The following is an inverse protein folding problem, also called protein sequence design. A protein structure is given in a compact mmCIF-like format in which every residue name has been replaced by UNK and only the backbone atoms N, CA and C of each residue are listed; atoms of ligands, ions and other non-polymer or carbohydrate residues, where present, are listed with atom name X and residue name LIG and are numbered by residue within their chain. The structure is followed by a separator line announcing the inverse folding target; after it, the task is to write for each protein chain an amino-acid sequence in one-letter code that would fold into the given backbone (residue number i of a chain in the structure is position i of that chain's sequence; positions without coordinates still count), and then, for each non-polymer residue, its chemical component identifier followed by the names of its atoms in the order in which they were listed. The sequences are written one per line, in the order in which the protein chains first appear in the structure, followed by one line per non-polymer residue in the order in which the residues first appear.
data_IF_732671593934
#
_entry.id   IF_732671593934
#
_cell.length_a   1.000
_cell.length_b   1.000
_cell.length_c   1.000
_cell.angle_alpha   90.00
_cell.angle_beta   90.00
_cell.angle_gamma   90.00
#
_symmetry.space_group_name_H-M   'P 1'
#
loop_
_entity.id
_entity.type
_entity.pdbx_description
1 polymer ?
#
# COMPACT_ATOMS: atom_id res chain seq x y z
N UNK A 1 11.75 25.10 12.27
CA UNK A 1 10.60 24.43 11.48
C UNK A 1 11.19 23.74 10.67
N UNK A 2 11.02 22.23 10.56
CA UNK A 2 11.14 21.15 9.52
C UNK A 2 10.00 21.13 9.10
N UNK A 3 9.52 21.90 7.69
CA UNK A 3 8.37 21.30 6.83
C UNK A 3 7.83 19.74 7.25
N UNK A 4 6.87 19.22 7.96
CA UNK A 4 6.30 17.78 7.73
C UNK A 4 5.60 17.80 6.37
N UNK A 5 6.59 17.66 5.03
CA UNK A 5 5.34 17.37 3.90
C UNK A 5 4.30 15.83 4.34
N UNK A 6 3.21 15.87 4.72
CA UNK A 6 2.47 15.15 4.75
C UNK A 6 2.22 14.94 2.77
N UNK A 7 2.85 13.93 2.55
CA UNK A 7 2.25 13.18 1.04
C UNK A 7 1.64 12.31 1.49
N UNK A 8 0.53 12.79 0.85
CA UNK A 8 -0.89 12.33 1.20
C UNK A 8 -0.52 10.57 0.23
N UNK A 9 -0.86 9.31 1.19
CA UNK A 9 -0.89 8.37 0.23
C UNK A 9 -2.96 7.81 0.62
N UNK A 10 -3.30 7.05 -0.59
CA UNK A 10 -4.85 6.99 -0.80
C UNK A 10 -4.82 5.30 -1.24
N UNK A 11 -5.60 5.05 -1.04
CA UNK A 11 -6.18 3.95 -1.67
C UNK A 11 -7.11 4.25 -3.17
N UNK A 12 -6.78 3.67 -4.11
CA UNK A 12 -7.46 3.46 -5.41
C UNK A 12 -8.35 2.61 -5.84
N UNK A 13 -9.66 2.59 -5.40
CA UNK A 13 -10.67 1.55 -5.84
C UNK A 13 -10.99 1.29 -7.60
N UNK A 14 -10.97 0.73 -8.39
CA UNK A 14 -11.65 0.67 -9.74
C UNK A 14 -13.09 0.21 -9.05
N UNK A 15 -12.88 -0.67 -8.22
CA UNK A 15 -14.38 -1.62 -7.87
C UNK A 15 -13.94 -2.19 -6.65
N UNK A 16 -14.79 -2.63 -5.77
CA UNK A 16 -14.55 -2.99 -4.45
C UNK A 16 -12.93 -3.72 -3.95
N UNK A 17 -12.57 -5.08 -4.89
CA UNK A 17 -11.91 -5.85 -5.02
C UNK A 17 -11.29 -5.35 -5.64
N UNK A 18 -10.71 -4.79 -6.93
CA UNK A 18 -9.57 -3.92 -7.92
C UNK A 18 -8.56 -3.02 -6.95
N UNK A 19 -7.99 -2.97 -6.36
CA UNK A 19 -7.05 -1.78 -5.36
C UNK A 19 -5.56 -1.68 -6.38
N UNK A 20 -5.50 -0.42 -5.65
CA UNK A 20 -3.82 0.26 -6.11
C UNK A 20 -3.51 1.18 -5.10
N UNK A 21 -2.32 1.06 -4.36
CA UNK A 21 -2.30 2.19 -3.64
C UNK A 21 -0.89 3.01 -4.30
N UNK A 22 -1.45 4.37 -3.89
CA UNK A 22 -0.93 5.47 -4.79
C UNK A 22 -0.56 6.82 -3.78
N UNK A 23 0.74 7.28 -4.04
CA UNK A 23 1.00 8.45 -3.05
C UNK A 23 1.32 10.01 -4.23
N UNK A 24 0.84 10.73 -3.58
CA UNK A 24 0.59 11.86 -4.11
C UNK A 24 1.96 12.89 -3.79
N UNK A 25 3.14 13.14 -4.80
CA UNK A 25 4.43 13.73 -4.70
C UNK A 25 4.05 15.09 -4.61
N UNK A 26 5.20 15.56 -3.70
CA UNK A 26 5.36 17.20 -3.36
C UNK A 26 5.26 17.75 -4.94
N UNK A 27 5.42 17.49 -5.99
CA UNK A 27 4.99 17.91 -7.79
C UNK A 27 3.42 17.98 -8.06
N UNK A 28 2.81 17.16 -6.59
CA UNK A 28 1.23 17.11 -7.12
C UNK A 28 1.15 15.81 -8.32
N UNK A 29 2.35 15.03 -8.57
CA UNK A 29 2.00 13.80 -9.51
C UNK A 29 1.61 12.61 -8.42
N UNK A 30 0.58 12.32 -9.02
CA UNK A 30 -0.39 10.38 -8.44
C UNK A 30 0.74 9.87 -8.97
N UNK A 31 1.59 8.55 -8.18
CA UNK A 31 1.85 7.76 -8.46
C UNK A 31 1.27 6.14 -8.39
N UNK A 32 1.79 5.25 -9.00
CA UNK A 32 1.08 4.15 -8.25
C UNK A 32 2.16 3.23 -7.56
N UNK A 33 2.13 3.12 -6.33
CA UNK A 33 3.38 2.24 -5.27
C UNK A 33 3.36 1.11 -4.87
N UNK A 34 2.06 0.43 -5.25
CA UNK A 34 1.25 -0.89 -4.93
C UNK A 34 0.49 -1.54 -5.26
N UNK A 35 -0.02 -2.64 -5.72
CA UNK A 35 -1.37 -3.09 -6.40
C UNK A 35 -0.73 -3.50 -8.32
N UNK A 36 -1.71 -4.47 -8.71
CA UNK A 36 -1.74 -4.79 -9.79
C UNK A 36 -3.12 -4.37 -10.62
N UNK A 37 -4.39 -3.83 -9.31
CA UNK A 37 -5.77 -3.61 -9.69
C UNK A 37 -6.35 -5.60 -9.70
N UNK A 38 -5.70 -5.94 -9.75
CA UNK A 38 -6.68 -7.23 -8.81
C UNK A 38 -6.30 -7.84 -7.84
N UNK A 39 -7.61 -8.77 -7.46
CA UNK A 39 -7.98 -9.09 -6.59
C UNK A 39 -6.77 -10.33 -5.83
N UNK A 40 -6.33 -10.17 -4.59
CA UNK A 40 -5.57 -11.55 -4.11
C UNK A 40 -4.65 -11.25 -2.77
N UNK A 41 -3.58 -12.07 -2.91
CA UNK A 41 -2.82 -11.92 -1.69
C UNK A 41 -1.24 -12.17 -1.68
N UNK A 42 -0.82 -11.75 -3.30
CA UNK A 42 0.35 -12.76 -3.88
C UNK A 42 1.37 -11.39 -3.45
N UNK A 43 2.54 -11.33 -3.69
CA UNK A 43 3.82 -10.53 -4.15
C UNK A 43 4.38 -10.32 -2.98
N UNK A 44 4.22 -10.90 -1.58
CA UNK A 44 5.21 -10.75 -0.37
C UNK A 44 6.74 -11.34 -0.65
N UNK A 45 7.32 -10.36 -0.41
CA UNK A 45 8.84 -10.69 -0.22
C UNK A 45 9.21 -10.16 -1.95
N UNK A 46 8.35 -9.69 -2.74
CA UNK A 46 8.94 -9.17 -4.09
C UNK A 46 8.40 -7.66 -4.30
N UNK A 47 8.53 -7.13 -5.80
CA UNK A 47 7.73 -5.61 -6.15
C UNK A 47 6.47 -5.21 -5.48
N UNK A 48 6.18 -4.41 -4.87
CA UNK A 48 4.97 -3.86 -4.34
C UNK A 48 3.78 -3.43 -5.54
N UNK A 49 4.67 -3.83 -6.53
CA UNK A 49 3.84 -3.32 -7.81
C UNK A 49 3.57 -4.79 -8.51
N UNK A 50 3.94 -5.56 -7.78
CA UNK A 50 3.47 -6.83 -8.59
C UNK A 50 2.36 -7.46 -7.81
N UNK A 51 2.23 -6.69 -6.28
CA UNK A 51 1.10 -7.55 -5.10
C UNK A 51 -0.24 -7.11 -5.55
N UNK A 52 -0.84 -8.08 -5.15
CA UNK A 52 -2.03 -8.23 -4.95
C UNK A 52 -3.09 -8.29 -4.12
N UNK A 53 -4.01 -6.99 -3.84
CA UNK A 53 -4.56 -6.95 -2.37
C UNK A 53 -6.37 -7.62 -2.41
N UNK A 54 -6.55 -7.87 -1.62
CA UNK A 54 -8.46 -8.17 -1.16
C UNK A 54 -8.89 -7.21 -0.11
N UNK A 55 -9.89 -6.42 -0.97
CA UNK A 55 -10.58 -5.12 -0.20
C UNK A 55 -9.57 -4.50 0.82
N UNK A 56 -8.78 -3.78 0.24
CA UNK A 56 -7.59 -2.81 1.37
C UNK A 56 -8.39 -1.77 1.87
N UNK A 57 -8.71 -1.51 2.93
CA UNK A 57 -9.29 -0.74 3.58
C UNK A 57 -8.84 0.74 4.51
N UNK A 58 -7.44 0.54 4.81
CA UNK A 58 -6.73 1.89 4.96
C UNK A 58 -4.94 1.79 4.45
N UNK A 59 -5.08 3.30 4.85
CA UNK A 59 -3.16 3.27 4.54
C UNK A 59 -3.09 4.22 5.01
N UNK A 60 -1.50 4.01 5.89
CA UNK A 60 -1.17 5.05 6.63
C UNK A 60 0.79 4.90 6.13
N UNK A 61 1.14 6.24 6.16
CA UNK A 61 2.62 6.42 5.78
C UNK A 61 3.35 6.66 7.09
N UNK A 62 4.93 6.33 7.57
CA UNK A 62 5.49 6.74 8.76
C UNK A 62 6.92 7.80 8.17
N UNK A 63 7.75 7.77 9.29
CA UNK A 63 8.84 9.23 8.93
C UNK A 63 9.68 8.45 7.97
N UNK A 64 10.03 7.24 7.63
CA UNK A 64 10.99 6.61 6.85
C UNK A 64 10.47 6.12 5.84
N UNK A 65 9.25 6.75 5.33
CA UNK A 65 8.67 6.61 3.77
C UNK A 65 7.91 5.44 3.63
N UNK A 66 8.01 4.30 4.70
CA UNK A 66 6.77 2.97 4.32
C UNK A 66 5.76 3.38 4.69
N UNK A 67 4.90 2.45 3.67
CA UNK A 67 3.51 2.79 3.78
C UNK A 67 3.15 1.32 4.46
N UNK A 68 1.66 1.72 5.14
CA UNK A 68 1.35 0.05 5.96
C UNK A 68 -0.44 0.50 5.20
N UNK A 69 -0.50 -1.05 4.65
CA UNK A 69 -2.01 -0.60 4.05
C UNK A 69 -2.58 -2.24 4.91
N UNK A 70 -3.99 -1.56 5.51
CA UNK A 70 -4.88 -2.50 5.77
C UNK A 70 -5.81 -3.86 4.55
N UNK A 71 -5.01 -4.69 4.66
CA UNK A 71 -5.36 -5.59 3.43
C UNK A 71 -6.52 -6.37 4.19
N UNK A 72 -7.67 -6.17 4.15
CA UNK A 72 -8.61 -6.27 5.02
C UNK A 72 -9.60 -7.40 4.69
N UNK A 73 -9.51 -7.68 3.23
CA UNK A 73 -10.41 -8.94 2.97
C UNK A 73 -9.42 -10.29 2.86
N UNK A 74 -7.93 -10.37 3.10
CA UNK A 74 -7.14 -11.01 3.39
C UNK A 74 -6.73 -10.63 4.57
N UNK A 75 -7.03 -10.04 5.48
CA UNK A 75 -7.23 -10.37 7.25
C UNK A 75 -5.63 -9.56 7.07
N UNK A 76 -5.05 -8.96 6.57
CA UNK A 76 -3.53 -9.03 6.78
C UNK A 76 -3.40 -7.29 7.20
N UNK A 77 -2.03 -6.92 7.73
CA UNK A 77 -1.26 -6.01 7.22
C UNK A 77 0.19 -6.03 6.61
N UNK A 78 0.31 -5.17 5.39
CA UNK A 78 1.28 -5.15 4.44
C UNK A 78 2.01 -3.77 4.30
N UNK A 79 2.92 -3.60 4.30
CA UNK A 79 4.09 -2.84 4.73
C UNK A 79 4.42 -2.92 3.61
N UNK A 80 4.86 -1.71 2.26
CA UNK A 80 5.57 -1.07 1.36
C UNK A 80 7.00 -0.26 1.88
N UNK A 81 8.03 -1.00 1.65
CA UNK A 81 9.23 -0.68 1.59
C UNK A 81 9.59 0.61 0.96
N UNK A 82 10.40 1.73 1.31
CA UNK A 82 10.76 2.41 0.53
C UNK A 82 11.65 2.35 -0.60
N UNK A 83 12.69 1.14 -1.13
CA UNK A 83 12.83 0.44 -1.76
C UNK A 83 11.82 -0.11 -2.90
N UNK A 84 10.66 -0.23 -2.35
CA UNK A 84 9.46 -0.82 -3.67
C UNK A 84 9.31 -2.14 -3.08
N UNK A 85 9.50 -2.82 -2.36
CA UNK A 85 9.53 -4.05 -1.88
C UNK A 85 8.09 -4.29 -0.95
N UNK A 86 7.10 -5.32 -0.82
CA UNK A 86 6.43 -5.43 -0.01
C UNK A 86 6.52 -6.89 0.86
N UNK A 87 6.04 -6.84 2.06
CA UNK A 87 5.81 -7.68 3.39
C UNK A 87 4.69 -7.98 4.05
N UNK A 88 4.06 -9.25 4.42
CA UNK A 88 3.00 -9.02 5.18
C UNK A 88 4.22 -8.98 6.74
N UNK A 89 3.15 -7.94 7.65
CA UNK A 89 3.72 -7.89 8.89
C UNK A 89 3.08 -7.99 10.17
N UNK A 90 1.67 -8.50 9.49
CA UNK A 90 0.72 -8.66 10.44
C UNK A 90 -0.35 -10.21 9.52
N UNK A 91 -0.97 -10.59 10.27
CA UNK A 91 -1.65 -12.00 9.75
C UNK A 91 -2.84 -12.09 11.09
N UNK A 92 -3.86 -12.09 10.47
CA UNK A 92 -5.33 -12.62 11.52
C UNK A 92 -5.53 -14.27 11.79
N UNK A 93 -4.35 -14.62 12.38
CA UNK A 93 -4.84 -16.20 13.14
C UNK A 93 -3.53 -17.01 12.85
N UNK A 94 -2.06 -16.38 13.22
CA UNK A 94 -0.80 -17.55 13.60
C UNK A 94 -1.03 -17.78 14.85
#
# INVERSE_FOLDING_TARGET
MRSCPWLTVSIHTVSPDHANVRKVGPDGIIRTIAGTGHEGADGDGGPALAATFLMPRAVAADVTGAVYVVDGGNRQVRRVAPDGTIDTIARAGG
#
